data_IF_985486632864
#
_entry.id   IF_985486632864
#
_cell.length_a   1.000
_cell.length_b   1.000
_cell.length_c   1.000
_cell.angle_alpha   90.00
_cell.angle_beta   90.00
_cell.angle_gamma   90.00
#
_symmetry.space_group_name_H-M   'P 1'
#
loop_
_entity.id
_entity.type
_entity.pdbx_description
1 polymer ?
#
# COMPACT_ATOMS: atom_id res chain seq x y z
N UNK A 1 -39.45 -15.12 2.05
CA UNK A 1 -38.93 -13.73 2.09
C UNK A 1 -40.19 -13.02 3.04
N UNK A 2 -39.64 -12.79 4.47
CA UNK A 2 -41.01 -11.74 4.89
C UNK A 2 -40.35 -10.35 5.21
N UNK A 3 -41.65 -9.49 4.92
CA UNK A 3 -41.64 -7.83 5.05
C UNK A 3 -40.62 -7.50 6.17
N UNK A 4 -40.72 -8.14 7.49
CA UNK A 4 -39.72 -7.77 8.17
C UNK A 4 -38.41 -7.25 8.11
N UNK A 5 -37.76 -8.63 6.77
CA UNK A 5 -36.58 -8.80 6.52
C UNK A 5 -35.80 -7.32 5.94
N UNK A 6 -37.11 -6.73 5.33
CA UNK A 6 -36.91 -5.69 4.08
C UNK A 6 -36.49 -4.43 4.60
N UNK A 7 -37.77 -4.48 5.94
CA UNK A 7 -37.53 -3.28 6.69
C UNK A 7 -36.25 -3.20 7.73
N UNK A 8 -35.31 -4.03 8.18
CA UNK A 8 -34.69 -4.12 8.68
C UNK A 8 -33.52 -3.73 7.74
N UNK A 9 -33.61 -3.79 6.97
CA UNK A 9 -32.24 -3.39 5.88
C UNK A 9 -32.43 -2.24 5.41
N UNK A 10 -33.66 -1.21 5.99
CA UNK A 10 -33.29 0.20 5.81
C UNK A 10 -33.10 0.84 6.58
N UNK A 11 -32.65 0.40 7.71
CA UNK A 11 -32.06 1.53 8.88
C UNK A 11 -30.66 1.60 9.30
N UNK A 12 -29.97 0.35 8.43
CA UNK A 12 -28.51 -0.22 8.06
C UNK A 12 -27.74 1.03 6.89
N UNK A 13 -28.17 1.84 6.15
CA UNK A 13 -28.03 2.94 5.28
C UNK A 13 -28.13 4.36 6.22
N UNK A 14 -28.49 4.63 7.25
CA UNK A 14 -28.81 5.67 7.68
C UNK A 14 -27.05 6.32 7.84
N UNK A 15 -26.19 6.85 6.95
CA UNK A 15 -25.20 7.58 6.94
C UNK A 15 -25.59 8.65 7.66
N UNK A 16 -24.57 9.08 9.26
CA UNK A 16 -24.72 9.72 10.26
C UNK A 16 -24.61 11.34 9.69
N UNK A 17 -25.51 11.86 9.72
CA UNK A 17 -25.75 13.45 8.91
C UNK A 17 -24.12 14.08 9.31
N UNK A 18 -23.27 14.61 8.63
CA UNK A 18 -22.62 15.41 8.48
C UNK A 18 -22.81 16.80 9.55
N UNK A 19 -21.79 16.92 10.47
CA UNK A 19 -21.73 18.33 11.41
C UNK A 19 -22.14 19.05 10.68
N UNK A 20 -22.93 20.40 10.56
CA UNK A 20 -23.00 21.55 10.00
C UNK A 20 -22.31 22.79 11.04
N UNK A 21 -21.15 23.04 10.77
CA UNK A 21 -20.44 23.73 11.96
C UNK A 21 -19.96 24.97 11.30
N UNK A 22 -20.26 26.01 11.75
CA UNK A 22 -19.97 27.66 11.60
C UNK A 22 -19.69 28.57 12.65
N UNK A 23 -18.80 28.75 12.60
CA UNK A 23 -17.74 30.01 13.22
C UNK A 23 -16.83 29.02 14.60
N UNK A 24 -15.98 29.89 14.67
CA UNK A 24 -15.08 29.52 15.44
C UNK A 24 -14.57 30.48 16.73
N UNK A 25 -15.32 30.10 17.27
CA UNK A 25 -15.16 30.72 18.98
C UNK A 25 -14.69 30.01 20.29
N UNK A 26 -13.48 30.16 20.38
CA UNK A 26 -13.09 28.70 21.43
C UNK A 26 -11.10 28.66 21.45
N UNK A 27 -10.88 27.63 22.00
CA UNK A 27 -9.52 26.84 22.47
C UNK A 27 -9.86 25.85 21.53
N UNK A 28 -8.65 25.29 20.94
CA UNK A 28 -8.21 24.47 19.63
C UNK A 28 -9.13 23.02 19.64
N UNK A 29 -8.67 23.05 21.00
CA UNK A 29 -9.14 21.56 22.21
C UNK A 29 -10.95 21.34 22.13
N UNK A 30 -11.78 23.13 21.85
CA UNK A 30 -13.15 23.00 21.35
C UNK A 30 -13.58 22.82 20.20
N UNK A 31 -12.68 22.75 19.37
CA UNK A 31 -13.45 22.81 18.17
C UNK A 31 -14.05 21.47 17.47
N UNK A 32 -15.44 21.31 17.18
CA UNK A 32 -15.95 20.21 16.03
C UNK A 32 -15.43 20.05 15.00
N UNK A 33 -14.27 20.50 14.67
CA UNK A 33 -13.14 20.72 13.31
C UNK A 33 -12.28 19.39 13.66
N UNK A 34 -12.38 18.81 14.22
CA UNK A 34 -11.34 17.40 14.82
C UNK A 34 -11.97 16.57 15.05
N UNK A 35 -10.95 15.48 14.63
CA UNK A 35 -11.50 14.01 15.55
C UNK A 35 -10.19 13.84 16.03
N UNK A 36 -10.13 12.93 17.50
CA UNK A 36 -9.28 12.32 18.46
C UNK A 36 -9.24 10.14 17.75
N UNK A 37 -7.86 10.49 18.00
CA UNK A 37 -7.44 9.39 17.38
C UNK A 37 -6.68 8.73 18.58
N UNK A 38 -6.77 7.58 19.49
CA UNK A 38 -6.01 7.34 20.32
C UNK A 38 -5.14 5.44 19.53
N UNK A 39 -3.62 6.64 19.29
CA UNK A 39 -2.68 5.38 18.85
C UNK A 39 -1.94 4.48 20.15
N UNK A 40 -1.80 3.24 19.11
CA UNK A 40 -0.46 2.86 19.84
C UNK A 40 -0.64 1.89 21.47
N UNK A 41 0.31 1.58 22.08
CA UNK A 41 0.11 0.78 23.42
C UNK A 41 0.61 1.74 24.28
N UNK A 42 0.75 2.94 24.00
CA UNK A 42 1.31 4.17 24.86
C UNK A 42 -0.45 4.76 25.00
N UNK A 43 -1.08 4.73 24.13
CA UNK A 43 -2.59 5.89 23.93
C UNK A 43 -2.03 7.13 23.93
N UNK A 44 -1.73 7.25 22.74
CA UNK A 44 -0.54 8.36 22.32
C UNK A 44 -2.00 9.20 21.21
N UNK A 45 -2.74 10.60 22.17
CA UNK A 45 -3.81 11.14 21.48
C UNK A 45 -3.11 12.20 19.96
N UNK A 46 -3.76 11.67 19.04
CA UNK A 46 -3.60 12.08 17.58
C UNK A 46 -5.18 13.18 17.30
N UNK A 47 -4.85 14.21 16.58
CA UNK A 47 -5.73 14.87 16.67
C UNK A 47 -5.71 15.22 14.81
N UNK A 48 -6.46 14.64 14.12
CA UNK A 48 -6.39 15.33 12.59
C UNK A 48 -7.86 15.82 12.26
N UNK A 49 -7.81 16.65 11.49
CA UNK A 49 -9.29 17.27 11.08
C UNK A 49 -10.26 16.51 9.90
N UNK A 50 -11.17 16.99 10.96
CA UNK A 50 -12.52 16.04 10.51
C UNK A 50 -13.00 15.89 8.73
N UNK A 51 -12.92 16.51 8.20
CA UNK A 51 -13.31 16.42 6.62
C UNK A 51 -12.15 15.35 6.13
N UNK A 52 -10.90 15.10 7.01
CA UNK A 52 -9.70 14.26 6.52
C UNK A 52 -10.39 12.75 6.87
N UNK A 53 -10.62 12.29 7.89
CA UNK A 53 -11.43 10.97 8.77
C UNK A 53 -12.70 10.93 8.21
N UNK A 54 -13.67 11.57 8.32
CA UNK A 54 -14.78 11.55 8.23
C UNK A 54 -15.52 11.27 6.32
N UNK A 55 -14.75 11.87 5.95
CA UNK A 55 -14.96 11.46 4.39
C UNK A 55 -14.86 10.00 3.28
N UNK A 56 -14.11 9.61 4.50
CA UNK A 56 -13.28 8.52 3.89
C UNK A 56 -14.50 6.96 4.41
N UNK A 57 -14.56 6.36 3.37
CA UNK A 57 -15.63 5.29 3.42
C UNK A 57 -15.17 3.96 4.07
N UNK A 58 -14.22 3.86 4.45
CA UNK A 58 -13.15 2.56 5.26
C UNK A 58 -13.59 3.06 6.58
N UNK A 59 -13.69 4.47 7.04
CA UNK A 59 -13.84 4.24 8.35
C UNK A 59 -15.39 4.63 8.94
N UNK A 60 -16.08 4.76 7.54
CA UNK A 60 -17.55 4.71 8.07
C UNK A 60 -17.99 3.59 7.69
N UNK A 61 -17.79 2.33 7.45
CA UNK A 61 -18.10 0.78 7.07
C UNK A 61 -18.64 0.60 8.65
N UNK A 62 -19.80 0.79 8.86
CA UNK A 62 -20.52 -0.06 9.87
C UNK A 62 -20.29 -1.72 9.44
N UNK A 63 -20.47 -2.03 8.30
CA UNK A 63 -20.55 -3.57 7.94
C UNK A 63 -19.35 -4.74 8.70
N UNK A 64 -18.82 -3.65 8.83
CA UNK A 64 -17.34 -4.60 9.57
C UNK A 64 -17.67 -4.21 11.00
N UNK A 65 -18.24 -3.77 11.01
CA UNK A 65 -18.59 -3.16 12.87
C UNK A 65 -17.19 -3.27 13.54
N UNK A 66 -16.35 -2.93 12.48
CA UNK A 66 -14.30 -2.97 13.67
C UNK A 66 -14.65 -0.99 14.02
N UNK A 67 -14.91 -0.48 13.18
CA UNK A 67 -14.65 0.98 13.30
C UNK A 67 -16.07 2.05 13.51
N UNK A 68 -15.64 3.10 14.68
CA UNK A 68 -17.30 3.67 15.02
C UNK A 68 -16.46 4.83 15.43
N UNK A 69 -17.62 5.84 15.30
CA UNK A 69 -16.52 7.76 15.77
C UNK A 69 -18.04 7.42 17.48
N UNK A 70 -17.49 7.88 17.94
CA UNK A 70 -18.28 8.58 19.42
C UNK A 70 -17.29 10.15 20.03
N UNK A 71 -18.67 10.88 20.59
CA UNK A 71 -18.15 12.13 21.53
C UNK A 71 -17.55 11.49 22.50
N UNK A 72 -16.42 11.85 22.91
CA UNK A 72 -15.74 11.82 24.63
C UNK A 72 -16.77 12.36 25.18
N UNK A 73 -16.11 12.88 26.72
CA UNK A 73 -16.56 13.43 27.77
C UNK A 73 -16.60 15.26 27.83
N UNK A 74 -16.05 15.28 26.65
CA UNK A 74 -15.46 17.19 26.38
C UNK A 74 -15.91 17.45 25.34
N UNK A 75 -17.06 16.28 24.68
CA UNK A 75 -18.04 16.11 23.01
C UNK A 75 -17.57 16.78 22.25
N UNK A 76 -16.00 16.12 21.88
CA UNK A 76 -14.60 15.58 20.59
C UNK A 76 -14.82 14.54 20.13
N UNK A 77 -15.06 14.09 18.61
CA UNK A 77 -14.99 13.16 17.99
C UNK A 77 -14.45 12.55 18.29
N UNK A 78 -13.98 11.02 18.50
CA UNK A 78 -13.08 10.22 18.79
C UNK A 78 -13.10 9.30 17.85
N UNK A 79 -12.96 8.53 16.79
CA UNK A 79 -12.34 7.74 16.12
C UNK A 79 -11.89 5.84 16.81
N UNK A 80 -12.63 5.46 17.17
CA UNK A 80 -12.50 3.78 17.73
C UNK A 80 -12.25 2.93 16.60
N UNK A 81 -10.90 2.47 16.24
CA UNK A 81 -10.96 1.46 15.55
C UNK A 81 -9.75 0.26 16.29
N UNK A 82 -10.30 -1.04 16.16
CA UNK A 82 -9.23 -1.89 17.11
C UNK A 82 -7.40 -1.76 16.79
N UNK A 83 -7.40 -1.85 15.49
CA UNK A 83 -5.95 -1.45 15.23
C UNK A 83 -4.97 -0.80 15.47
N UNK A 84 -5.67 0.63 15.92
CA UNK A 84 -4.90 1.61 16.27
C UNK A 84 -3.81 1.39 17.05
N UNK A 85 -4.03 0.74 18.41
CA UNK A 85 -3.78 -0.21 19.66
C UNK A 85 -2.23 -0.71 18.79
N UNK A 86 -2.42 -0.86 18.15
CA UNK A 86 -1.50 -2.39 17.55
C UNK A 86 -0.29 -1.15 16.82
N UNK A 87 -0.85 0.14 16.64
CA UNK A 87 0.12 0.54 15.57
C UNK A 87 1.23 1.68 15.97
N UNK A 88 2.08 1.91 15.70
CA UNK A 88 3.27 3.00 16.55
C UNK A 88 3.26 4.59 16.18
N UNK A 89 3.61 5.12 17.21
CA UNK A 89 3.06 6.37 16.85
C UNK A 89 3.84 6.77 15.94
N UNK A 90 5.09 6.59 15.46
CA UNK A 90 5.96 6.80 14.35
C UNK A 90 5.55 6.17 13.34
N UNK A 91 4.92 4.89 12.83
CA UNK A 91 4.36 4.67 12.10
C UNK A 91 2.77 5.42 11.67
N UNK A 92 2.25 5.76 12.07
CA UNK A 92 0.87 6.32 12.40
C UNK A 92 1.36 8.20 12.13
N UNK A 93 2.30 8.38 12.24
CA UNK A 93 2.43 9.62 11.47
C UNK A 93 2.12 10.40 10.24
N UNK A 94 2.62 8.67 9.06
CA UNK A 94 2.91 8.81 8.19
C UNK A 94 1.40 8.79 7.49
N UNK A 95 0.48 8.01 8.10
CA UNK A 95 -1.05 8.15 7.96
C UNK A 95 -1.58 9.36 8.23
N UNK A 96 -1.16 9.72 9.65
CA UNK A 96 -1.82 11.07 9.66
C UNK A 96 -1.19 12.05 8.45
N UNK A 97 0.02 12.68 8.15
CA UNK A 97 0.84 12.92 6.91
C UNK A 97 -0.96 12.58 5.71
N UNK A 98 -0.19 11.32 5.43
CA UNK A 98 -1.22 11.39 4.08
C UNK A 98 -2.66 11.57 4.03
N UNK A 99 -3.73 11.68 5.28
CA UNK A 99 -4.72 12.11 5.48
C UNK A 99 -4.98 13.71 5.31
N UNK A 100 -3.97 14.43 5.96
CA UNK A 100 -4.49 15.48 5.93
C UNK A 100 -3.94 16.13 3.98
N UNK A 101 -2.55 16.20 3.63
CA UNK A 101 -1.95 16.16 2.27
C UNK A 101 -1.96 15.53 1.61
N UNK A 102 -2.52 14.27 1.22
CA UNK A 102 -2.50 12.78 0.47
C UNK A 102 -1.15 12.55 -0.29
N UNK A 103 -0.15 12.73 0.86
CA UNK A 103 0.86 12.43 0.70
C UNK A 103 2.01 12.64 1.94
N UNK A 104 2.96 11.42 2.42
CA UNK A 104 3.46 10.85 3.27
C UNK A 104 5.45 11.00 3.00
N UNK A 105 5.88 11.77 4.22
CA UNK A 105 7.35 11.10 4.18
C UNK A 105 8.14 11.96 3.07
N UNK A 106 9.15 11.52 2.88
CA UNK A 106 10.00 11.95 1.40
C UNK A 106 9.33 11.68 0.39
N UNK A 107 9.20 13.14 -0.40
CA UNK A 107 8.70 12.67 -1.50
C UNK A 107 9.36 12.18 -2.90
N UNK A 108 10.64 13.45 -2.89
CA UNK A 108 11.66 12.85 -3.95
C UNK A 108 12.79 12.65 -3.19
N UNK A 109 13.51 11.81 -3.01
CA UNK A 109 14.62 11.40 -2.35
C UNK A 109 16.05 11.98 -3.15
N UNK A 110 17.21 12.65 -2.57
CA UNK A 110 18.00 13.57 -4.01
C UNK A 110 19.35 12.51 -3.40
N UNK A 111 19.31 11.98 -2.74
CA UNK A 111 20.30 11.24 -2.03
C UNK A 111 20.05 9.29 -1.68
N UNK A 112 21.25 8.82 -1.64
CA UNK A 112 21.12 7.27 -1.45
C UNK A 112 20.49 6.97 -0.04
N UNK A 113 20.62 7.84 0.89
CA UNK A 113 20.40 7.81 2.54
C UNK A 113 18.89 8.74 2.52
N UNK A 114 18.56 9.51 1.65
CA UNK A 114 17.11 9.84 1.45
C UNK A 114 16.09 8.63 0.66
N UNK A 115 16.80 8.10 0.25
CA UNK A 115 16.18 6.60 -0.84
C UNK A 115 15.90 5.40 -0.01
N UNK A 116 16.86 4.98 0.69
CA UNK A 116 16.95 4.13 1.92
C UNK A 116 15.71 4.52 2.79
N UNK A 117 15.79 5.94 3.49
CA UNK A 117 14.54 6.22 4.43
C UNK A 117 13.65 6.11 3.69
N UNK A 118 12.84 6.66 2.55
CA UNK A 118 11.71 6.74 1.86
C UNK A 118 11.55 5.18 1.80
N UNK A 119 12.40 4.02 1.25
CA UNK A 119 11.87 3.15 1.71
C UNK A 119 11.13 2.44 2.58
N UNK A 120 12.07 2.62 3.90
CA UNK A 120 11.49 2.53 5.19
C UNK A 120 9.75 3.28 5.50
N UNK A 121 9.66 3.91 5.02
CA UNK A 121 8.94 5.17 5.19
C UNK A 121 7.62 4.56 4.57
N UNK A 122 7.82 3.49 3.58
CA UNK A 122 6.79 3.35 2.40
C UNK A 122 6.16 1.85 3.37
N UNK A 123 7.32 1.10 3.70
CA UNK A 123 7.47 0.02 4.73
C UNK A 123 6.45 0.28 5.33
N UNK A 124 6.55 1.18 6.39
CA UNK A 124 6.15 1.32 7.71
C UNK A 124 4.72 2.13 7.45
N UNK A 125 4.49 3.28 6.71
CA UNK A 125 3.58 3.28 6.14
C UNK A 125 2.48 2.50 5.22
N UNK A 126 2.86 1.20 5.20
CA UNK A 126 2.03 0.05 4.03
C UNK A 126 1.03 -0.85 5.54
N UNK A 127 1.81 -1.06 6.32
CA UNK A 127 2.00 -2.15 7.53
C UNK A 127 0.56 -0.85 8.50
N UNK A 128 0.69 0.62 8.76
CA UNK A 128 -0.63 0.78 9.53
C UNK A 128 -1.73 0.95 8.59
N UNK A 129 -1.54 1.45 6.73
CA UNK A 129 -2.49 1.36 6.14
C UNK A 129 -3.10 0.57 5.83
N UNK A 130 -2.64 -1.22 5.91
CA UNK A 130 -3.33 -2.23 5.76
C UNK A 130 -4.13 -2.40 6.96
N UNK A 131 -3.54 -2.10 8.47
CA UNK A 131 -3.93 -2.37 9.64
C UNK A 131 -5.49 -1.42 9.31
N UNK A 132 -5.24 -0.07 8.55
CA UNK A 132 -6.72 0.04 9.22
C UNK A 132 -7.57 0.40 7.27
N UNK A 133 -7.72 -0.51 6.82
CA UNK A 133 -7.75 -0.23 5.79
C UNK A 133 -8.54 0.29 4.69
N UNK A 134 -7.24 1.33 4.81
CA UNK A 134 -6.77 2.61 3.57
C UNK A 134 -6.56 2.10 2.65
N UNK A 135 -7.12 1.67 1.67
CA UNK A 135 -7.17 1.26 0.04
C UNK A 135 -6.95 2.36 -0.82
N UNK A 136 -6.89 3.70 -0.39
CA UNK A 136 -6.37 4.85 -1.22
C UNK A 136 -4.68 4.83 -1.10
N UNK A 137 -4.59 5.06 0.45
CA UNK A 137 -3.18 5.02 0.61
C UNK A 137 -2.27 3.89 0.46
N UNK A 138 -2.74 2.38 0.21
CA UNK A 138 -2.05 1.21 -0.33
C UNK A 138 -2.09 1.94 -1.63
N UNK A 139 -2.91 2.08 -2.40
CA UNK A 139 -2.49 2.55 -3.75
C UNK A 139 -1.78 4.13 -4.09
N UNK A 140 -1.87 4.41 -3.37
CA UNK A 140 -0.53 5.64 -3.12
C UNK A 140 0.99 4.86 -2.77
N UNK A 141 1.41 3.85 -2.13
CA UNK A 141 2.44 3.62 -1.73
C UNK A 141 2.50 2.89 -3.07
N UNK A 142 1.92 2.22 -3.84
CA UNK A 142 1.93 1.38 -4.72
C UNK A 142 2.78 2.05 -5.75
N UNK A 143 2.31 3.05 -5.86
CA UNK A 143 2.69 4.16 -7.19
C UNK A 143 4.20 4.78 -6.63
N UNK A 144 3.97 4.77 -5.40
CA UNK A 144 5.17 5.91 -5.01
C UNK A 144 6.44 4.87 -4.69
N UNK A 145 5.97 3.43 -4.41
CA UNK A 145 7.47 2.53 -4.11
C UNK A 145 8.22 2.37 -6.05
N UNK A 146 7.48 2.44 -6.72
CA UNK A 146 7.95 2.68 -8.11
C UNK A 146 9.03 3.76 -8.88
N UNK A 147 9.03 4.66 -7.66
CA UNK A 147 9.81 5.79 -8.03
C UNK A 147 11.02 5.97 -7.60
N UNK A 148 11.35 5.00 -6.13
CA UNK A 148 12.02 4.72 -5.46
C UNK A 148 13.55 3.81 -6.14
N UNK A 149 14.79 3.45 -5.89
CA UNK A 149 15.56 3.20 -6.11
C UNK A 149 15.53 1.85 -5.16
N UNK A 150 15.48 0.69 -5.68
CA UNK A 150 15.59 -0.27 -4.94
C UNK A 150 17.01 -1.56 -5.05
N UNK A 151 17.49 -1.67 -4.03
CA UNK A 151 18.57 -2.55 -4.39
C UNK A 151 17.41 -3.91 -4.07
N UNK A 152 18.73 -5.07 -4.33
CA UNK A 152 18.41 -6.19 -4.42
C UNK A 152 17.68 -6.83 -2.71
N UNK A 153 18.42 -6.12 -1.64
CA UNK A 153 18.08 -6.63 -0.30
C UNK A 153 16.57 -6.17 0.05
N UNK A 154 16.62 -4.67 -0.17
CA UNK A 154 14.90 -3.80 -0.11
C UNK A 154 14.17 -4.38 -0.60
N UNK A 155 14.39 -5.02 -2.18
CA UNK A 155 13.43 -5.46 -2.69
C UNK A 155 13.14 -7.06 -2.03
N UNK A 156 13.70 -7.84 -1.96
CA UNK A 156 13.09 -8.98 -0.51
C UNK A 156 12.56 -8.72 0.10
N UNK A 157 12.64 -7.66 1.19
CA UNK A 157 11.91 -7.08 1.92
C UNK A 157 10.55 -6.89 2.13
N UNK A 158 10.68 -6.14 0.90
CA UNK A 158 9.16 -5.40 0.44
C UNK A 158 8.46 -6.61 -0.13
N UNK A 159 9.02 -7.59 -0.97
CA UNK A 159 7.98 -8.91 -1.36
C UNK A 159 7.67 -9.46 -0.50
N UNK A 160 8.11 -9.59 1.08
CA UNK A 160 8.13 -10.44 2.42
C UNK A 160 7.07 -10.11 2.55
N UNK A 161 7.11 -8.68 2.93
CA UNK A 161 6.02 -8.11 3.61
C UNK A 161 4.59 -8.11 2.81
N UNK A 162 4.84 -7.87 1.44
CA UNK A 162 2.94 -7.70 0.38
C UNK A 162 2.75 -8.96 0.29
N UNK A 163 3.94 -10.37 0.34
CA UNK A 163 2.88 -11.39 -0.17
C UNK A 163 2.58 -11.88 1.70
N UNK A 164 3.18 -11.81 2.71
CA UNK A 164 2.53 -12.22 3.90
C UNK A 164 1.15 -11.55 4.67
N UNK A 165 1.00 -10.27 3.46
CA UNK A 165 -0.56 -9.68 3.70
C UNK A 165 -1.43 -10.77 3.59
N UNK A 166 -2.44 -11.06 4.47
CA UNK A 166 -3.29 -11.92 4.47
C UNK A 166 -4.81 -11.32 3.51
N UNK A 167 -5.06 -9.95 3.16
CA UNK A 167 -6.08 -9.51 2.78
C UNK A 167 -5.72 -9.06 1.11
N UNK A 168 -5.33 -9.87 0.31
CA UNK A 168 -5.21 -9.89 -1.18
C UNK A 168 -6.41 -9.07 -1.58
N UNK A 169 -7.31 -8.48 -0.92
CA UNK A 169 -8.81 -7.87 -2.16
C UNK A 169 -8.51 -6.71 -2.32
N UNK A 170 -7.88 -5.78 -1.49
CA UNK A 170 -7.36 -4.70 -1.69
C UNK A 170 -6.49 -4.37 -3.30
N UNK A 171 -6.99 -3.54 -4.28
CA UNK A 171 -6.46 -3.19 -5.54
C UNK A 171 -4.76 -2.87 -5.19
N UNK A 172 -4.44 -2.46 -4.12
CA UNK A 172 -3.01 -1.58 -4.14
C UNK A 172 -2.28 -2.91 -3.80
N UNK A 173 -2.64 -4.03 -3.03
CA UNK A 173 -1.63 -5.77 -2.89
C UNK A 173 -1.96 -6.03 -4.37
N UNK A 174 -2.60 -6.39 -4.94
CA UNK A 174 -2.45 -6.53 -6.06
C UNK A 174 -1.38 -5.94 -7.01
N UNK A 175 -1.06 -4.65 -7.06
CA UNK A 175 -0.44 -3.77 -8.18
C UNK A 175 0.91 -3.57 -7.05
N UNK A 176 1.18 -3.98 -5.97
CA UNK A 176 2.47 -4.25 -5.44
C UNK A 176 2.99 -5.46 -5.65
N UNK A 177 2.51 -6.52 -5.38
CA UNK A 177 2.69 -7.99 -5.39
C UNK A 177 2.79 -7.65 -6.83
N UNK A 178 2.65 -7.97 -7.87
CA UNK A 178 2.70 -7.56 -9.34
C UNK A 178 4.19 -6.95 -9.80
N UNK A 179 4.67 -6.08 -9.06
CA UNK A 179 5.45 -5.35 -9.47
C UNK A 179 6.56 -5.68 -8.70
N UNK A 180 6.70 -6.05 -7.32
CA UNK A 180 7.53 -6.67 -6.62
C UNK A 180 7.94 -8.60 -7.72
N UNK A 181 6.95 -9.36 -7.95
CA UNK A 181 7.39 -10.31 -8.71
C UNK A 181 7.76 -10.25 -10.41
N UNK A 182 7.26 -9.03 -10.59
CA UNK A 182 8.14 -8.51 -11.77
C UNK A 182 10.08 -7.98 -11.76
N UNK A 183 10.16 -7.44 -10.73
CA UNK A 183 11.31 -6.98 -10.41
C UNK A 183 12.38 -8.18 -9.94
N UNK A 184 11.81 -8.93 -9.10
CA UNK A 184 12.58 -10.37 -9.00
C UNK A 184 12.46 -11.16 -10.15
N UNK A 185 11.85 -11.57 -10.91
CA UNK A 185 11.92 -12.39 -11.88
C UNK A 185 12.95 -11.76 -13.03
N UNK A 186 12.94 -10.21 -13.64
CA UNK A 186 13.78 -9.66 -14.02
C UNK A 186 15.45 -9.72 -13.43
N UNK A 187 15.42 -9.57 -12.22
CA UNK A 187 16.77 -9.82 -11.45
C UNK A 187 17.03 -10.86 -11.09
N UNK A 188 16.36 -12.31 -11.15
CA UNK A 188 15.70 -13.77 -10.96
C UNK A 188 18.01 -14.47 -10.41
N UNK A 189 18.89 -14.39 -11.68
CA UNK A 189 19.86 -14.51 -11.93
C UNK A 189 21.14 -14.46 -11.07
N UNK A 190 20.81 -12.56 -11.00
CA UNK A 190 21.90 -11.99 -9.32
C UNK A 190 21.44 -12.33 -8.67
N UNK A 191 19.76 -12.68 -7.80
CA UNK A 191 19.49 -13.22 -7.28
C UNK A 191 19.83 -14.56 -6.37
N UNK A 192 20.35 -15.57 -7.25
CA UNK A 192 20.54 -16.61 -7.01
C UNK A 192 22.00 -17.13 -7.41
N UNK A 193 22.76 -16.31 -8.09
CA UNK A 193 24.59 -16.38 -8.26
C UNK A 193 25.01 -15.51 -7.05
N UNK A 194 24.26 -14.84 -6.36
CA UNK A 194 24.88 -14.36 -5.37
C UNK A 194 25.03 -14.88 -4.13
N UNK A 195 26.38 -15.35 -3.41
CA UNK A 195 26.54 -15.67 -1.97
C UNK A 195 25.72 -15.20 -1.04
N UNK A 196 25.52 -13.99 -1.14
CA UNK A 196 25.43 -12.92 0.26
C UNK A 196 23.50 -13.08 0.25
N UNK A 197 23.04 -12.69 -0.60
CA UNK A 197 21.52 -13.04 -0.85
C UNK A 197 20.44 -13.82 -1.45
N UNK A 198 21.33 -14.71 -1.95
CA UNK A 198 20.61 -16.32 -2.69
C UNK A 198 20.29 -17.09 -1.78
N UNK A 199 20.86 -17.10 -0.73
CA UNK A 199 20.21 -17.95 0.28
C UNK A 199 19.07 -17.39 0.85
N UNK A 200 19.33 -15.91 1.45
CA UNK A 200 17.44 -15.24 1.88
C UNK A 200 16.53 -15.27 0.31
N UNK A 201 16.63 -15.28 -0.71
CA UNK A 201 15.70 -15.14 -1.52
C UNK A 201 15.22 -16.95 -1.44
N UNK A 202 16.16 -17.89 -1.67
CA UNK A 202 15.38 -19.13 -1.40
C UNK A 202 15.10 -19.85 -0.22
N UNK A 203 15.07 -18.96 0.47
CA UNK A 203 14.47 -19.23 1.66
C UNK A 203 12.77 -18.09 1.83
N UNK A 204 13.06 -17.26 0.88
CA UNK A 204 11.94 -16.35 0.86
C UNK A 204 10.88 -17.38 0.18
N UNK A 205 10.85 -17.91 -1.19
CA UNK A 205 10.27 -18.33 -2.53
C UNK A 205 9.67 -19.91 -1.71
N UNK A 206 10.52 -20.68 -0.47
CA UNK A 206 10.07 -21.91 0.39
C UNK A 206 9.16 -21.33 0.84
N UNK A 207 9.29 -20.24 1.81
CA UNK A 207 8.32 -19.54 2.83
C UNK A 207 7.18 -18.59 2.49
N UNK A 208 6.90 -18.46 0.81
CA UNK A 208 5.90 -17.66 0.42
C UNK A 208 5.76 -18.62 -1.32
N UNK A 209 5.00 -19.74 -1.19
CA UNK A 209 4.74 -20.56 -2.62
C UNK A 209 3.88 -19.56 -3.35
N UNK A 210 2.82 -18.39 -3.19
CA UNK A 210 2.30 -17.58 -3.72
C UNK A 210 3.97 -16.78 -5.05
N UNK A 211 4.24 -16.35 -4.20
CA UNK A 211 5.81 -15.72 -4.47
C UNK A 211 6.06 -16.52 -5.68
N UNK A 212 6.67 -17.38 -5.45
CA UNK A 212 7.47 -18.46 -6.14
C UNK A 212 6.52 -18.87 -7.71
N UNK A 213 5.58 -19.00 -7.45
CA UNK A 213 4.36 -19.05 -8.06
C UNK A 213 4.28 -17.71 -9.20
N UNK A 214 3.93 -16.99 -8.84
CA UNK A 214 3.88 -15.71 -9.26
C UNK A 214 5.25 -15.11 -9.95
N UNK A 215 6.08 -15.39 -9.46
CA UNK A 215 7.87 -15.26 -9.95
C UNK A 215 7.77 -15.80 -11.18
N UNK A 216 7.75 -17.56 -11.09
CA UNK A 216 8.30 -18.10 -12.16
C UNK A 216 6.97 -17.93 -13.29
N UNK A 217 6.16 -17.86 -13.44
CA UNK A 217 5.23 -17.48 -14.33
C UNK A 217 5.44 -16.22 -15.18
N UNK A 218 6.17 -14.86 -14.55
CA UNK A 218 6.46 -13.52 -14.91
C UNK A 218 7.99 -13.94 -15.50
N UNK A 219 8.56 -14.97 -15.05
CA UNK A 219 10.15 -15.14 -15.67
C UNK A 219 9.68 -16.14 -17.08
N UNK A 220 8.51 -17.15 -17.05
CA UNK A 220 8.01 -18.35 -18.26
C UNK A 220 7.74 -17.18 -19.27
N UNK A 221 6.83 -15.84 -18.69
CA UNK A 221 6.40 -14.91 -20.00
C UNK A 221 7.68 -14.11 -20.56
N UNK A 222 8.31 -13.77 -19.82
CA UNK A 222 9.94 -12.95 -20.00
C UNK A 222 10.87 -13.89 -21.18
N UNK A 223 10.63 -15.22 -20.34
CA UNK A 223 11.94 -15.82 -21.49
C UNK A 223 10.95 -16.36 -23.04
N UNK A 224 9.80 -16.41 -23.12
CA UNK A 224 8.75 -16.81 -24.30
C UNK A 224 8.90 -15.30 -24.85
N UNK A 225 8.76 -14.04 -24.42
CA UNK A 225 8.86 -13.01 -25.43
C UNK A 225 10.22 -12.44 -26.07
N UNK A 226 11.49 -12.99 -25.36
CA UNK A 226 12.67 -13.15 -25.57
C UNK A 226 13.68 -14.12 -26.49
N UNK A 227 12.36 -15.20 -26.74
CA UNK A 227 12.63 -15.82 -27.85
C UNK A 227 11.66 -15.47 -29.23
N UNK A 228 10.21 -15.10 -28.71
CA UNK A 228 10.22 -14.11 -30.24
C UNK A 228 10.65 -13.20 -30.87
N UNK A 229 11.76 -12.42 -30.07
CA UNK A 229 12.32 -11.27 -30.84
C UNK A 229 13.71 -11.84 -31.34
N UNK A 230 13.94 -12.79 -30.83
CA UNK A 230 15.64 -13.31 -31.44
C UNK A 230 15.31 -14.11 -33.09
N UNK A 231 13.87 -14.07 -33.29
CA UNK A 231 13.35 -15.11 -34.42
C UNK A 231 13.03 -14.00 -35.98
N UNK A 232 12.67 -13.05 -35.50
CA UNK A 232 12.51 -11.72 -36.27
C UNK A 232 13.65 -11.19 -37.11
N UNK A 233 15.14 -11.19 -36.62
CA UNK A 233 16.29 -10.65 -36.59
C UNK A 233 17.08 -11.87 -37.55
N UNK A 234 16.84 -13.04 -38.15
CA UNK A 234 17.39 -13.49 -38.62
C UNK A 234 16.91 -13.70 -40.61
N UNK A 235 16.30 -12.59 -40.82
CA UNK A 235 15.66 -12.94 -42.07
C UNK A 235 16.09 -11.92 -43.53
N UNK A 236 17.36 -11.02 -43.05
CA UNK A 236 17.91 -9.99 -44.38
C UNK A 236 19.35 -9.51 -44.55
N UNK A 237 20.16 -11.01 -44.10
CA UNK A 237 21.40 -10.88 -44.49
C UNK A 237 21.58 -11.53 -45.96
N UNK A 238 20.39 -11.93 -46.83
CA UNK A 238 20.81 -12.84 -47.69
C UNK A 238 20.54 -12.43 -49.12
N UNK A 239 20.55 -11.27 -49.56
CA UNK A 239 20.27 -10.18 -50.82
C UNK A 239 20.83 -8.74 -50.74
N UNK A 240 22.37 -9.31 -51.38
CA UNK A 240 23.17 -8.23 -52.42
C UNK A 240 24.75 -8.80 -52.62
N UNK A 241 24.31 -10.05 -53.07
CA UNK A 241 25.36 -10.45 -53.63
C UNK A 241 25.35 -11.07 -55.40
N UNK A 242 25.14 -9.34 -55.97
CA UNK A 242 24.97 -9.90 -57.63
C UNK A 242 24.92 -8.81 -58.06
N UNK A 243 26.17 -8.51 -58.77
CA UNK A 243 26.12 -7.63 -60.13
C UNK A 243 27.19 -6.45 -59.90
N UNK A 244 28.57 -6.63 -60.34
CA UNK A 244 28.98 -5.74 -61.00
C UNK A 244 29.80 -6.47 -61.84
N UNK A 245 29.07 -6.68 -63.45
CA UNK A 245 30.12 -6.92 -64.78
C UNK A 245 29.92 -4.81 -64.88
N UNK A 246 30.90 -4.54 -64.87
CA UNK A 246 31.64 -3.55 -65.96
C UNK A 246 33.52 -2.96 -66.08
#
# INVERSE_FOLDING_TARGET
>A
MSLDQLLRSSRLNQRAPAPVSDAIDGDIGDSKEYVQLVVGPTSEVRRLPMNAVWDRPYFQDSRTGINYFRQNEDGIWELHHPQLASITIDDFRFVGEYMEVERFGIRVPDTFEENKEAIAQCVAAWEAAEKLGMDDMLDHIANKVKYLEWDNEDMLIMATFVYRSRDVTLPGHTTIRDWAAKALAQHFWTYIKDANIGSLFRKLLRSLPELERDLFMRRATSLGTGVEMLEDQESDEDELAGDEHL
#
